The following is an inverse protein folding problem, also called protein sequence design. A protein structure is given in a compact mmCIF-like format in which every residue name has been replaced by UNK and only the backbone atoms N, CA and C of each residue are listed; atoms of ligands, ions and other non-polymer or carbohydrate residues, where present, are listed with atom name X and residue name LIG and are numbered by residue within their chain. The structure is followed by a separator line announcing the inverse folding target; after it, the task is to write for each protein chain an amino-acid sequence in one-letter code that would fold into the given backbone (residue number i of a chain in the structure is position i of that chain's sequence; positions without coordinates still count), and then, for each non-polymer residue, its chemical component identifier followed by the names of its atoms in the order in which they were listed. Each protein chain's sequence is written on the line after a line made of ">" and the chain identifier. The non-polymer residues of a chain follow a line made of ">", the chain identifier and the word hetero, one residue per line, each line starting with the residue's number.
data_IF_730070550802
#
_entry.id   IF_730070550802
#
_cell.length_a   1.000
_cell.length_b   1.000
_cell.length_c   1.000
_cell.angle_alpha   90.00
_cell.angle_beta   90.00
_cell.angle_gamma   90.00
#
_symmetry.space_group_name_H-M   'P 1'
#
loop_
_entity.id
_entity.type
_entity.pdbx_description
1 polymer ?
#
# COMPACT_ATOMS: atom_id res chain seq x y z
N UNK A 1 -73.15 0.57 24.76
CA UNK A 1 -71.80 0.43 24.99
C UNK A 1 -71.10 1.67 24.85
N UNK A 2 -70.21 2.50 25.94
CA UNK A 2 -70.33 3.54 26.53
C UNK A 2 -69.02 4.37 26.06
N UNK A 3 -69.08 5.30 26.04
CA UNK A 3 -68.02 6.89 25.30
C UNK A 3 -66.22 6.09 26.47
N UNK A 4 -66.69 5.36 27.34
CA UNK A 4 -65.21 5.17 28.16
C UNK A 4 -64.75 3.87 27.80
N UNK A 5 -65.11 2.68 27.02
CA UNK A 5 -64.69 2.32 26.31
C UNK A 5 -63.73 2.89 24.92
N UNK A 6 -63.97 3.77 23.88
CA UNK A 6 -63.49 4.00 22.77
C UNK A 6 -62.33 5.06 23.43
N UNK A 7 -61.92 5.75 25.03
CA UNK A 7 -60.77 6.19 25.31
C UNK A 7 -59.65 5.27 25.83
N UNK A 8 -60.54 4.42 26.17
CA UNK A 8 -59.14 3.17 26.37
C UNK A 8 -58.75 2.68 25.51
N UNK A 9 -59.31 2.32 24.01
CA UNK A 9 -58.65 1.76 23.00
C UNK A 9 -57.68 2.58 22.61
N UNK A 10 -57.95 3.84 22.59
CA UNK A 10 -57.04 5.39 21.74
C UNK A 10 -55.96 5.11 22.78
N UNK A 11 -55.90 5.25 24.08
CA UNK A 11 -54.63 5.48 24.48
C UNK A 11 -53.91 4.15 24.71
N UNK A 12 -54.61 2.58 24.64
CA UNK A 12 -53.83 1.34 24.28
C UNK A 12 -53.06 1.50 22.79
N UNK A 13 -53.86 2.21 21.80
CA UNK A 13 -52.98 2.57 20.71
C UNK A 13 -51.82 3.53 20.78
N UNK A 14 -51.74 4.25 21.39
CA UNK A 14 -51.05 5.68 21.20
C UNK A 14 -50.30 5.09 22.23
N UNK A 15 -50.48 4.55 23.36
CA UNK A 15 -49.11 3.74 24.45
C UNK A 15 -48.17 2.45 23.22
N UNK A 16 -48.87 1.58 22.45
CA UNK A 16 -48.56 0.76 21.84
C UNK A 16 -47.63 1.09 20.74
N UNK A 17 -48.09 2.76 20.28
CA UNK A 17 -47.45 2.81 18.74
C UNK A 17 -45.95 3.99 19.60
N UNK A 18 -46.12 4.60 20.70
CA UNK A 18 -44.83 5.13 21.72
C UNK A 18 -43.96 4.13 22.02
N UNK A 19 -44.24 3.05 22.65
CA UNK A 19 -43.20 1.89 22.44
C UNK A 19 -42.86 0.80 21.47
N UNK A 20 -43.55 0.59 20.18
CA UNK A 20 -43.18 0.87 19.48
C UNK A 20 -42.15 1.82 18.63
N UNK A 21 -42.42 3.08 18.59
CA UNK A 21 -41.32 3.90 18.21
C UNK A 21 -40.44 4.65 18.94
N UNK A 22 -40.20 3.80 20.29
CA UNK A 22 -38.72 3.85 21.01
C UNK A 22 -38.22 2.43 21.21
N UNK A 23 -38.65 1.36 20.43
CA UNK A 23 -38.08 -0.28 20.12
C UNK A 23 -37.63 0.55 19.01
N UNK A 24 -38.06 0.85 18.37
CA UNK A 24 -37.31 1.56 16.48
C UNK A 24 -35.83 2.90 16.86
N UNK A 25 -35.77 3.03 18.11
CA UNK A 25 -34.78 4.19 18.39
C UNK A 25 -33.97 3.48 19.03
N UNK A 26 -34.04 1.82 19.64
CA UNK A 26 -32.94 1.15 20.36
C UNK A 26 -32.50 0.29 19.57
N UNK A 27 -32.33 0.15 18.32
CA UNK A 27 -31.78 -0.59 17.21
C UNK A 27 -30.16 0.63 17.33
N UNK A 28 -29.97 0.35 18.19
CA UNK A 28 -28.52 1.52 18.39
C UNK A 28 -27.87 1.03 17.17
N UNK A 29 -27.25 2.13 16.46
CA UNK A 29 -25.81 1.85 15.37
C UNK A 29 -25.18 0.57 15.92
N UNK A 30 -25.61 -0.49 15.00
CA UNK A 30 -24.82 -1.11 14.61
C UNK A 30 -23.32 -0.60 14.18
N UNK A 31 -22.56 -0.08 15.22
CA UNK A 31 -21.28 0.11 14.51
C UNK A 31 -21.05 -1.21 13.59
N UNK A 32 -21.22 -0.77 12.48
CA UNK A 32 -20.51 -1.58 11.37
C UNK A 32 -19.00 -2.02 11.38
N UNK A 33 -19.43 -3.41 12.12
CA UNK A 33 -17.75 -3.90 13.01
C UNK A 33 -16.81 -3.23 11.66
N UNK A 34 -16.16 -3.00 11.33
CA UNK A 34 -14.99 -3.05 10.64
C UNK A 34 -14.29 -3.72 10.13
N UNK A 35 -15.25 -4.88 8.65
CA UNK A 35 -14.54 -5.48 8.61
C UNK A 35 -13.24 -5.78 7.79
N UNK A 36 -12.31 -4.74 8.29
CA UNK A 36 -10.95 -4.47 8.32
C UNK A 36 -10.29 -5.41 8.70
N UNK A 37 -9.52 -6.36 8.22
CA UNK A 37 -8.68 -7.65 8.50
C UNK A 37 -7.34 -7.04 8.36
N UNK A 38 -6.46 -7.45 9.37
CA UNK A 38 -5.03 -6.77 8.98
C UNK A 38 -4.25 -8.33 9.72
N UNK A 39 -3.23 -8.74 8.73
CA UNK A 39 -2.62 -9.91 9.21
C UNK A 39 -1.36 -9.87 9.08
N UNK A 40 -0.46 -9.79 9.83
CA UNK A 40 1.17 -9.85 9.30
C UNK A 40 1.89 -10.77 9.89
N UNK A 41 2.87 -10.74 8.60
CA UNK A 41 3.89 -11.75 8.40
C UNK A 41 5.31 -11.63 8.35
N UNK A 42 5.95 -11.88 9.63
CA UNK A 42 7.12 -11.29 10.27
C UNK A 42 7.60 -11.99 10.87
N UNK A 43 9.22 -12.43 10.10
CA UNK A 43 10.61 -12.85 11.65
C UNK A 43 11.05 -12.12 12.22
N UNK A 44 12.17 -12.60 12.95
CA UNK A 44 13.15 -11.76 13.73
C UNK A 44 13.91 -10.80 12.83
N UNK A 45 14.25 -11.24 11.05
CA UNK A 45 14.49 -10.30 10.46
C UNK A 45 14.62 -11.63 8.79
N UNK A 46 14.98 -10.52 7.98
CA UNK A 46 14.17 -10.61 6.79
C UNK A 46 14.31 -12.21 6.05
N UNK A 47 15.00 -13.02 6.39
CA UNK A 47 15.69 -14.52 6.76
C UNK A 47 14.28 -15.16 6.91
N UNK A 48 14.30 -15.25 7.87
CA UNK A 48 12.77 -15.36 9.02
C UNK A 48 11.70 -15.20 8.74
N UNK A 49 11.59 -14.03 8.34
CA UNK A 49 10.20 -13.52 7.73
C UNK A 49 10.33 -14.29 5.76
N UNK A 50 11.10 -14.38 5.09
CA UNK A 50 10.92 -15.17 4.53
C UNK A 50 10.21 -16.65 4.37
N UNK A 51 10.86 -17.28 5.40
CA UNK A 51 10.35 -18.63 6.32
C UNK A 51 8.73 -18.31 6.33
N UNK A 52 8.67 -17.27 7.23
CA UNK A 52 6.84 -16.70 8.11
C UNK A 52 6.14 -16.61 6.14
N UNK A 53 7.16 -16.17 5.34
CA UNK A 53 5.38 -15.80 4.28
C UNK A 53 5.51 -17.42 3.27
N UNK A 54 6.99 -18.31 3.61
CA UNK A 54 6.86 -19.54 2.98
C UNK A 54 5.78 -20.33 3.83
N UNK A 55 5.48 -20.14 4.92
CA UNK A 55 4.86 -21.00 5.84
C UNK A 55 3.44 -20.55 5.74
N UNK A 56 3.14 -19.34 5.27
CA UNK A 56 1.72 -18.47 5.33
C UNK A 56 1.60 -19.25 4.02
N UNK A 57 2.04 -19.07 2.78
CA UNK A 57 1.82 -19.37 1.14
C UNK A 57 1.64 -20.82 1.01
N UNK A 58 2.63 -21.97 1.58
CA UNK A 58 2.83 -23.29 1.43
C UNK A 58 2.55 -23.94 2.62
N UNK A 59 1.67 -23.95 3.35
CA UNK A 59 1.30 -24.90 4.33
C UNK A 59 1.03 -26.32 4.28
N UNK A 60 0.93 -26.50 3.47
CA UNK A 60 0.98 -28.59 2.51
C UNK A 60 2.73 -28.45 1.91
N UNK A 61 3.65 -27.77 2.04
CA UNK A 61 4.27 -28.39 1.33
C UNK A 61 4.46 -27.45 -0.14
N UNK A 62 5.97 -27.65 -1.04
CA UNK A 62 5.91 -27.26 -1.91
C UNK A 62 7.55 -27.95 -2.52
N UNK A 63 7.15 -28.88 -3.70
CA UNK A 63 8.53 -29.90 -4.43
C UNK A 63 9.49 -28.34 -4.34
N UNK A 64 9.26 -27.18 -4.76
CA UNK A 64 10.35 -26.21 -5.37
C UNK A 64 10.35 -25.50 -4.66
N UNK A 65 12.03 -24.65 -4.07
CA UNK A 65 12.04 -23.24 -3.81
C UNK A 65 13.12 -22.36 -4.53
N UNK A 66 12.70 -21.09 -4.51
CA UNK A 66 13.29 -20.17 -5.05
C UNK A 66 14.75 -19.71 -3.77
N UNK A 67 15.99 -19.64 -4.16
CA UNK A 67 16.90 -19.16 -3.43
C UNK A 67 17.43 -17.81 -4.08
N UNK A 68 17.28 -17.19 -3.09
CA UNK A 68 18.17 -15.50 -3.20
C UNK A 68 18.71 -15.21 -2.39
N UNK A 69 19.68 -14.04 -2.74
CA UNK A 69 20.43 -13.97 -1.35
C UNK A 69 19.77 -12.35 -0.37
N UNK A 70 19.60 -12.37 0.59
CA UNK A 70 18.81 -11.01 1.17
C UNK A 70 19.34 -9.96 1.75
N UNK A 71 20.61 -9.46 1.18
CA UNK A 71 21.86 -8.79 1.64
C UNK A 71 22.02 -7.82 -0.10
N UNK A 72 20.93 -7.72 -1.01
CA UNK A 72 21.61 -7.69 -2.23
C UNK A 72 20.09 -8.29 -3.01
N UNK A 73 19.95 -7.17 -4.14
CA UNK A 73 18.26 -7.73 -4.86
C UNK A 73 18.57 -8.24 -6.09
N UNK A 74 19.83 -7.60 -6.97
CA UNK A 74 19.64 -7.81 -8.51
C UNK A 74 19.24 -8.15 -9.32
N UNK A 75 19.85 -9.83 -8.78
CA UNK A 75 19.07 -11.32 -9.64
C UNK A 75 17.97 -11.25 -9.24
N UNK A 76 17.35 -10.73 -8.01
CA UNK A 76 16.36 -11.57 -7.22
C UNK A 76 15.25 -10.76 -8.19
N UNK A 77 14.98 -9.50 -8.50
CA UNK A 77 13.83 -8.45 -8.72
C UNK A 77 12.83 -8.99 -9.78
N UNK A 78 13.63 -10.72 -10.85
CA UNK A 78 12.82 -11.05 -11.52
C UNK A 78 12.31 -12.60 -11.46
N UNK A 79 12.54 -13.09 -9.98
CA UNK A 79 12.29 -14.16 -9.29
C UNK A 79 11.26 -14.20 -9.02
N UNK A 80 10.07 -13.54 -8.59
CA UNK A 80 8.51 -13.52 -8.56
C UNK A 80 7.78 -13.91 -9.56
N UNK A 81 7.90 -13.76 -10.61
CA UNK A 81 7.20 -14.84 -11.81
C UNK A 81 7.69 -16.46 -11.71
N UNK A 82 9.48 -16.74 -11.78
CA UNK A 82 9.46 -17.65 -11.29
C UNK A 82 9.11 -18.46 -10.54
N UNK A 83 9.23 -18.05 -8.98
CA UNK A 83 8.98 -18.60 -8.20
C UNK A 83 7.40 -19.04 -8.28
N UNK A 84 6.26 -17.96 -8.72
CA UNK A 84 4.77 -18.36 -8.91
C UNK A 84 4.68 -19.24 -10.10
N UNK A 85 5.19 -19.47 -10.77
CA UNK A 85 5.29 -20.76 -12.35
C UNK A 85 5.39 -21.83 -11.33
N UNK A 86 6.70 -22.17 -10.51
CA UNK A 86 6.87 -23.15 -10.02
C UNK A 86 5.99 -24.06 -8.63
N UNK A 87 4.87 -22.54 -8.34
CA UNK A 87 4.80 -22.74 -7.06
C UNK A 87 5.59 -23.07 -5.80
N UNK A 88 6.27 -22.34 -5.39
CA UNK A 88 7.77 -22.21 -5.12
C UNK A 88 7.57 -20.75 -4.07
N UNK A 89 8.13 -20.79 -3.03
CA UNK A 89 8.31 -19.81 -1.82
C UNK A 89 10.03 -19.37 -2.77
N UNK A 90 10.03 -17.84 -2.62
CA UNK A 90 10.95 -17.18 -2.19
C UNK A 90 11.82 -17.19 -0.44
N UNK A 91 12.65 -18.08 -0.77
CA UNK A 91 13.77 -18.23 0.45
C UNK A 91 15.17 -17.54 0.21
N UNK A 92 15.30 -16.48 1.88
CA UNK A 92 15.87 -15.57 1.73
C UNK A 92 16.87 -16.26 1.81
N UNK A 93 18.47 -16.05 1.60
CA UNK A 93 19.75 -16.65 2.61
C UNK A 93 20.86 -15.72 2.42
N UNK A 94 21.63 -15.54 3.69
CA UNK A 94 23.45 -14.68 3.48
C UNK A 94 24.10 -15.25 2.63
N UNK A 95 25.21 -14.27 1.91
CA UNK A 95 25.55 -14.97 0.75
C UNK A 95 26.19 -16.13 1.04
N UNK A 96 26.86 -16.36 1.94
CA UNK A 96 27.82 -17.94 2.24
C UNK A 96 27.20 -18.59 3.06
N UNK A 97 25.91 -18.94 3.00
CA UNK A 97 25.70 -19.80 4.59
C UNK A 97 23.84 -19.89 4.24
N UNK A 98 23.34 -20.92 4.15
CA UNK A 98 22.39 -21.49 4.63
C UNK A 98 21.65 -21.30 6.29
N UNK A 99 21.12 -20.51 6.52
CA UNK A 99 20.46 -20.50 7.70
C UNK A 99 19.93 -21.23 8.70
N UNK A 100 19.87 -21.48 9.94
CA UNK A 100 18.95 -22.86 10.60
C UNK A 100 17.74 -22.86 10.35
N UNK A 101 16.71 -21.90 10.23
CA UNK A 101 15.82 -21.81 10.15
C UNK A 101 15.02 -21.65 8.54
N UNK A 102 16.31 -21.45 7.60
CA UNK A 102 15.81 -21.84 6.13
C UNK A 102 16.02 -23.55 5.52
N UNK A 103 16.81 -24.13 6.61
CA UNK A 103 17.09 -24.98 5.97
C UNK A 103 15.93 -26.18 6.84
N UNK A 104 15.65 -25.67 8.33
CA UNK A 104 14.34 -26.35 8.61
C UNK A 104 13.05 -25.85 7.59
N UNK A 105 12.87 -24.95 6.85
CA UNK A 105 11.82 -24.67 5.84
C UNK A 105 11.79 -25.57 4.68
N UNK A 106 12.81 -25.58 4.18
CA UNK A 106 13.51 -26.43 3.13
C UNK A 106 12.75 -27.97 3.61
N UNK A 107 13.13 -28.53 4.56
CA UNK A 107 12.58 -29.45 4.66
C UNK A 107 11.22 -29.77 5.34
N UNK A 108 10.58 -29.18 5.84
CA UNK A 108 9.21 -28.85 6.28
C UNK A 108 8.68 -28.87 4.84
N UNK A 109 9.28 -27.58 3.81
CA UNK A 109 8.17 -27.92 2.74
C UNK A 109 8.09 -29.15 2.03
N UNK A 110 8.86 -30.19 2.17
CA UNK A 110 9.21 -31.43 1.50
C UNK A 110 9.87 -31.27 0.07
N UNK A 111 11.01 -29.68 -0.18
CA UNK A 111 11.46 -29.52 -1.25
C UNK A 111 12.28 -30.41 -2.04
N UNK A 112 12.34 -30.83 -3.21
CA UNK A 112 13.07 -31.74 -4.21
C UNK A 112 13.92 -30.84 -4.90
N UNK A 113 13.57 -29.54 -5.08
CA UNK A 113 14.18 -28.74 -6.68
C UNK A 113 14.64 -27.61 -5.63
N UNK A 114 15.68 -27.23 -6.24
CA UNK A 114 16.05 -25.84 -5.61
C UNK A 114 16.79 -24.83 -6.56
N UNK A 115 16.23 -23.50 -7.34
CA UNK A 115 16.21 -22.66 -7.74
C UNK A 115 17.52 -21.52 -7.87
N UNK A 116 18.24 -21.52 -7.56
CA UNK A 116 19.33 -20.28 -6.84
C UNK A 116 19.31 -19.44 -7.78
N UNK A 117 19.21 -17.71 -7.59
CA UNK A 117 19.02 -16.70 -8.32
C UNK A 117 20.41 -16.48 -8.12
N UNK A 118 21.40 -15.92 -9.26
CA UNK A 118 22.30 -15.19 -8.94
C UNK A 118 23.64 -15.93 -9.11
N UNK A 119 24.91 -15.65 -9.35
CA UNK A 119 26.18 -16.15 -9.55
C UNK A 119 26.69 -16.42 -8.21
N UNK A 120 27.98 -17.17 -8.13
CA UNK A 120 28.84 -17.13 -7.05
C UNK A 120 29.39 -16.16 -6.26
N UNK A 121 29.59 -15.22 -6.79
CA UNK A 121 29.48 -13.97 -5.98
C UNK A 121 28.35 -12.86 -5.23
N UNK A 122 27.31 -13.72 -5.50
CA UNK A 122 26.52 -13.31 -4.74
C UNK A 122 25.38 -14.50 -4.22
N UNK A 123 25.63 -15.61 -4.42
CA UNK A 123 25.32 -16.83 -3.61
C UNK A 123 25.89 -17.90 -3.72
N UNK A 124 27.55 -17.62 -2.63
CA UNK A 124 28.57 -18.41 -2.66
C UNK A 124 28.25 -19.98 -2.86
N UNK A 125 29.39 -20.80 -3.68
CA UNK A 125 28.91 -22.76 -3.57
C UNK A 125 28.36 -22.95 -2.51
N UNK A 126 28.82 -22.57 -1.30
CA UNK A 126 28.55 -22.98 0.42
C UNK A 126 27.47 -23.21 0.42
N UNK A 127 26.43 -21.99 -0.33
CA UNK A 127 24.81 -22.67 -0.19
C UNK A 127 24.90 -23.85 -0.94
N UNK A 128 25.04 -23.56 -1.75
CA UNK A 128 24.73 -24.73 -3.50
C UNK A 128 25.02 -25.70 -2.75
N UNK A 129 26.14 -26.43 -2.06
CA UNK A 129 26.55 -27.71 -1.07
C UNK A 129 26.10 -28.02 -0.06
N UNK A 130 25.43 -27.05 0.36
CA UNK A 130 24.68 -27.17 1.45
C UNK A 130 23.27 -27.85 1.06
N UNK A 131 22.57 -26.76 0.39
CA UNK A 131 21.57 -27.56 -0.57
C UNK A 131 21.62 -29.22 -0.94
N UNK A 132 22.61 -29.23 -2.01
CA UNK A 132 23.04 -30.66 -2.22
C UNK A 132 22.93 -31.78 -1.31
N UNK A 133 23.38 -31.56 -0.69
CA UNK A 133 23.06 -32.31 1.02
C UNK A 133 22.32 -33.02 1.46
N UNK A 134 21.53 -31.62 1.23
CA UNK A 134 20.41 -32.09 1.78
C UNK A 134 19.06 -33.13 0.53
N UNK A 135 19.76 -33.19 -0.30
CA UNK A 135 19.37 -34.26 -1.66
C UNK A 135 18.47 -33.42 -2.33
N UNK A 136 18.66 -31.99 -2.45
CA UNK A 136 17.76 -31.12 -3.64
C UNK A 136 18.55 -31.25 -4.88
N UNK A 137 17.77 -31.06 -5.93
CA UNK A 137 18.27 -30.90 -7.78
C UNK A 137 18.34 -29.21 -7.85
N UNK A 138 19.67 -29.10 -7.70
CA UNK A 138 19.77 -27.39 -8.47
C UNK A 138 19.79 -26.58 -9.35
N UNK A 139 19.13 -25.80 -9.79
CA UNK A 139 19.63 -25.37 -10.80
C UNK A 139 20.11 -23.99 -10.77
N UNK A 140 20.97 -23.39 -11.00
CA UNK A 140 21.66 -22.26 -10.45
C UNK A 140 21.09 -21.30 -11.94
N UNK A 141 20.53 -20.33 -12.40
CA UNK A 141 20.05 -19.11 -12.92
C UNK A 141 20.82 -18.12 -12.64
N UNK A 142 21.94 -17.51 -13.19
CA UNK A 142 22.97 -16.68 -13.04
C UNK A 142 23.76 -16.07 -14.70
N UNK A 143 23.60 -15.26 -14.64
CA UNK A 143 24.32 -14.00 -15.99
C UNK A 143 25.68 -13.91 -15.49
N UNK A 144 26.18 -13.01 -16.04
CA UNK A 144 27.53 -12.45 -15.80
C UNK A 144 27.14 -10.53 -15.10
N UNK A 145 25.51 -10.63 -15.38
CA UNK A 145 25.36 -9.63 -14.65
C UNK A 145 23.66 -9.37 -14.26
N UNK A 146 22.54 -8.64 -13.47
CA UNK A 146 21.47 -8.82 -13.03
C UNK A 146 20.44 -8.38 -14.52
N UNK A 147 21.19 -8.07 -16.03
CA UNK A 147 19.99 -8.40 -17.43
C UNK A 147 20.29 -9.16 -17.90
N UNK A 148 21.35 -9.68 -17.63
CA UNK A 148 21.80 -11.54 -18.03
C UNK A 148 20.69 -12.59 -17.17
N UNK A 149 20.84 -12.30 -15.90
CA UNK A 149 20.30 -13.05 -15.29
C UNK A 149 19.08 -13.11 -15.46
N UNK A 150 18.11 -12.04 -15.55
CA UNK A 150 16.89 -11.70 -16.00
C UNK A 150 16.28 -12.66 -16.68
N UNK A 151 17.24 -11.80 -18.21
CA UNK A 151 17.07 -12.88 -19.23
C UNK A 151 16.67 -13.97 -19.42
N UNK A 152 18.06 -14.54 -18.83
CA UNK A 152 17.87 -16.41 -18.08
C UNK A 152 16.32 -16.64 -17.82
N UNK A 153 16.22 -16.40 -16.41
CA UNK A 153 15.13 -16.40 -15.87
C UNK A 153 13.65 -16.34 -16.60
N UNK A 154 13.48 -15.07 -17.51
CA UNK A 154 12.37 -15.05 -18.64
C UNK A 154 12.52 -16.45 -19.56
N UNK A 155 13.84 -17.12 -19.60
CA UNK A 155 13.49 -18.43 -20.54
C UNK A 155 12.72 -19.58 -19.87
N UNK A 156 12.30 -19.37 -18.28
CA UNK A 156 12.02 -20.16 -17.41
C UNK A 156 10.08 -20.16 -17.75
N UNK A 157 9.89 -18.69 -17.94
CA UNK A 157 8.07 -18.30 -17.39
C UNK A 157 7.61 -18.71 -18.51
N UNK A 158 8.22 -17.50 -19.54
CA UNK A 158 7.23 -18.11 -21.28
C UNK A 158 6.75 -16.81 -21.57
N UNK A 159 5.47 -17.11 -22.06
CA UNK A 159 4.62 -16.17 -22.61
C UNK A 159 4.73 -14.98 -23.48
N UNK A 160 3.78 -14.10 -24.22
CA UNK A 160 3.77 -13.11 -25.35
C UNK A 160 4.34 -11.63 -24.57
N UNK A 161 4.16 -11.54 -23.56
CA UNK A 161 4.08 -10.58 -23.14
C UNK A 161 5.53 -10.26 -22.21
N UNK A 162 6.17 -8.82 -21.49
CA UNK A 162 6.96 -9.00 -20.78
C UNK A 162 6.83 -7.65 -19.93
N UNK A 163 7.16 -7.34 -18.72
CA UNK A 163 7.69 -6.18 -18.20
C UNK A 163 9.27 -5.80 -18.00
N UNK A 164 9.54 -4.90 -18.24
CA UNK A 164 10.52 -4.14 -18.52
C UNK A 164 10.76 -3.10 -17.14
N UNK A 165 11.61 -3.21 -16.17
CA UNK A 165 12.29 -2.08 -15.25
C UNK A 165 13.46 -1.69 -15.18
N UNK A 166 13.46 -0.49 -14.69
CA UNK A 166 15.28 -0.46 -14.51
C UNK A 166 15.89 -1.50 -13.42
N UNK A 167 17.39 -1.44 -13.93
CA UNK A 167 17.96 -2.70 -13.06
C UNK A 167 18.89 -2.56 -11.87
N UNK A 168 18.91 -0.84 -11.49
CA UNK A 168 19.85 -0.72 -10.55
C UNK A 168 18.89 -0.05 -9.40
N UNK A 169 17.49 0.11 -9.48
CA UNK A 169 16.98 0.34 -8.49
C UNK A 169 15.38 -0.89 -8.33
N UNK A 170 14.92 -0.81 -7.30
CA UNK A 170 14.19 -2.10 -7.15
C UNK A 170 12.28 -1.90 -6.48
N UNK A 171 11.88 -0.39 -6.34
CA UNK A 171 10.31 -0.41 -5.90
C UNK A 171 9.75 -1.11 -7.38
N UNK A 172 9.75 -0.48 -8.52
CA UNK A 172 9.17 -0.13 -9.97
C UNK A 172 9.19 -1.77 -10.00
N UNK A 173 10.17 -2.79 -10.04
CA UNK A 173 10.22 -3.83 -10.07
C UNK A 173 9.19 -4.58 -9.42
N UNK A 174 8.74 -4.03 -8.24
CA UNK A 174 8.37 -4.88 -6.96
C UNK A 174 6.75 -4.15 -7.37
N UNK A 175 6.72 -2.99 -7.31
CA UNK A 175 5.04 -2.79 -8.07
C UNK A 175 4.70 -3.61 -8.31
N UNK A 176 5.40 -4.23 -9.66
CA UNK A 176 4.31 -5.14 -10.55
C UNK A 176 4.81 -6.49 -11.00
N UNK A 177 5.22 -7.00 -9.34
CA UNK A 177 6.06 -8.38 -9.45
C UNK A 177 4.49 -9.87 -9.31
N UNK A 178 3.44 -8.91 -8.20
CA UNK A 178 2.90 -9.68 -8.28
C UNK A 178 1.72 -9.99 -9.38
N UNK A 179 1.52 -8.59 -10.15
CA UNK A 179 1.06 -8.98 -11.32
C UNK A 179 1.86 -9.70 -12.46
N UNK A 180 2.83 -9.67 -12.30
CA UNK A 180 3.51 -10.45 -13.55
C UNK A 180 3.77 -11.77 -13.55
N UNK A 181 3.98 -11.72 -11.82
CA UNK A 181 3.43 -13.64 -11.73
C UNK A 181 2.17 -14.07 -12.14
N UNK A 182 1.50 -13.36 -11.82
CA UNK A 182 -0.11 -14.36 -11.81
C UNK A 182 -0.03 -14.32 -13.70
N UNK A 183 0.25 -13.03 -14.78
CA UNK A 183 -0.18 -13.25 -16.04
C UNK A 183 0.75 -14.02 -16.49
N UNK A 184 2.25 -14.50 -16.56
CA UNK A 184 3.17 -15.44 -16.68
C UNK A 184 3.83 -14.44 -17.57
N UNK A 185 4.26 -13.43 -17.07
CA UNK A 185 4.97 -11.99 -17.76
C UNK A 185 6.39 -12.18 -16.83
N UNK A 186 7.66 -12.69 -17.52
CA UNK A 186 8.43 -12.40 -17.00
C UNK A 186 9.30 -10.76 -17.11
N UNK A 187 10.07 -10.31 -15.84
CA UNK A 187 10.73 -9.44 -15.71
C UNK A 187 11.73 -9.06 -16.09
N UNK A 188 11.75 -8.55 -16.89
CA UNK A 188 13.57 -8.18 -17.70
C UNK A 188 13.96 -6.37 -17.33
N UNK A 189 15.00 -6.39 -17.19
CA UNK A 189 16.18 -5.37 -16.49
C UNK A 189 16.29 -4.82 -17.51
N UNK A 190 16.63 -3.27 -17.11
CA UNK A 190 17.02 -2.35 -18.44
C UNK A 190 18.19 -1.23 -17.19
N UNK A 191 19.07 -0.25 -18.20
CA UNK A 191 19.90 0.35 -17.67
C UNK A 191 18.94 1.76 -18.01
N UNK A 192 19.27 2.70 -17.16
CA UNK A 192 18.64 3.92 -17.45
C UNK A 192 18.23 4.61 -19.31
N UNK A 193 19.68 4.30 -19.67
CA UNK A 193 19.22 4.80 -21.22
C UNK A 193 20.63 4.16 -22.37
N UNK A 194 20.68 3.30 -21.80
CA UNK A 194 20.57 1.56 -22.25
C UNK A 194 19.86 0.54 -22.60
N UNK A 195 19.57 -0.36 -23.51
CA UNK A 195 18.94 -1.96 -23.58
C UNK A 195 20.13 -2.17 -23.61
N UNK A 196 20.40 -3.51 -22.51
CA UNK A 196 21.77 -3.97 -22.64
C UNK A 196 21.25 -5.11 -23.61
N UNK A 197 22.08 -5.52 -24.41
CA UNK A 197 22.05 -6.97 -25.43
C UNK A 197 21.45 -8.08 -25.14
N UNK A 198 21.82 -8.70 -23.86
CA UNK A 198 21.05 -9.57 -23.15
C UNK A 198 19.22 -9.19 -23.05
N UNK A 199 19.01 -8.08 -22.57
CA UNK A 199 17.62 -7.63 -22.35
C UNK A 199 17.33 -7.63 -24.23
N UNK A 200 17.89 -7.32 -24.65
CA UNK A 200 17.65 -7.06 -26.25
C UNK A 200 17.45 -8.01 -26.90
N UNK A 201 17.81 -9.07 -27.01
CA UNK A 201 17.82 -10.50 -27.18
C UNK A 201 16.76 -11.19 -26.44
N UNK A 202 16.70 -11.31 -25.65
CA UNK A 202 15.05 -11.68 -24.64
C UNK A 202 13.74 -11.27 -25.06
N UNK A 203 13.84 -10.02 -25.47
CA UNK A 203 13.16 -9.00 -25.74
C UNK A 203 12.07 -9.52 -27.42
N UNK A 204 13.21 -10.32 -28.55
CA UNK A 204 12.51 -10.43 -29.43
C UNK A 204 11.48 -11.64 -29.84
N UNK A 205 11.15 -12.15 -28.43
CA UNK A 205 10.56 -13.28 -28.00
C UNK A 205 8.93 -12.93 -28.04
N UNK A 206 8.90 -11.32 -27.64
CA UNK A 206 8.10 -10.99 -26.66
C UNK A 206 6.69 -10.38 -28.05
N UNK A 207 5.66 -10.26 -27.71
CA UNK A 207 4.81 -9.19 -29.09
C UNK A 207 4.92 -7.57 -28.48
N UNK A 208 4.44 -7.20 -27.21
CA UNK A 208 4.58 -6.38 -26.04
C UNK A 208 5.37 -6.70 -24.52
N UNK A 209 5.31 -5.06 -24.39
CA UNK A 209 5.96 -4.85 -22.77
C UNK A 209 5.11 -3.93 -22.40
N UNK A 210 5.00 -3.74 -20.71
CA UNK A 210 4.56 -3.11 -19.51
C UNK A 210 6.14 -2.75 -19.24
N UNK A 211 6.24 -1.11 -19.30
CA UNK A 211 7.61 -0.44 -18.54
C UNK A 211 7.04 0.06 -17.29
N UNK A 212 7.96 -0.07 -16.34
CA UNK A 212 7.49 0.49 -15.03
C UNK A 212 8.44 1.28 -14.88
N UNK A 213 7.99 2.93 -14.46
CA UNK A 213 9.32 3.91 -14.25
C UNK A 213 8.72 4.83 -14.75
N UNK A 214 9.73 6.09 -14.33
CA UNK A 214 9.58 7.28 -15.02
C UNK A 214 10.73 7.15 -16.13
N UNK A 215 10.66 8.48 -16.69
CA UNK A 215 11.70 8.34 -17.94
C UNK A 215 13.18 8.40 -16.96
N UNK A 216 13.43 8.56 -16.13
CA UNK A 216 14.77 8.90 -15.50
C UNK A 216 15.11 7.53 -15.11
N UNK A 217 14.19 6.26 -15.06
CA UNK A 217 14.46 5.00 -14.70
C UNK A 217 14.53 4.11 -15.80
N UNK A 218 13.83 4.41 -16.63
CA UNK A 218 14.10 4.04 -18.43
C UNK A 218 13.05 5.41 -19.17
N UNK A 219 14.99 5.68 -19.61
CA UNK A 219 14.78 6.64 -21.16
C UNK A 219 13.50 6.43 -21.85
N UNK A 220 13.42 7.83 -22.43
CA UNK A 220 12.60 7.27 -23.73
C UNK A 220 13.24 6.63 -25.43
N UNK A 221 14.84 6.91 -25.05
CA UNK A 221 15.69 6.13 -26.07
C UNK A 221 15.31 4.43 -25.68
N UNK A 222 15.36 4.37 -23.97
CA UNK A 222 14.77 2.69 -24.32
C UNK A 222 13.82 2.46 -24.48
N UNK A 223 12.52 3.16 -24.01
CA UNK A 223 11.58 2.68 -24.85
C UNK A 223 10.84 2.50 -25.89
N UNK A 224 12.09 3.48 -26.91
CA UNK A 224 11.23 3.35 -28.34
C UNK A 224 12.25 2.38 -29.12
N UNK A 225 13.10 1.53 -28.50
CA UNK A 225 13.21 -0.14 -28.82
C UNK A 225 12.55 -1.35 -28.36
N UNK A 226 11.66 -0.95 -26.92
CA UNK A 226 10.77 -1.93 -27.27
C UNK A 226 9.69 -1.92 -27.66
N UNK A 227 8.89 -3.32 -27.73
CA UNK A 227 8.08 -3.92 -28.18
C UNK A 227 6.48 -3.31 -28.04
N UNK A 228 5.82 -2.93 -28.77
CA UNK A 228 4.64 -2.34 -28.27
C UNK A 228 4.25 -1.61 -26.80
N UNK A 229 5.44 -0.58 -26.25
CA UNK A 229 5.72 -0.70 -24.73
C UNK A 229 4.63 0.04 -24.59
N UNK A 230 3.79 0.10 -23.32
CA UNK A 230 3.05 0.79 -22.85
C UNK A 230 3.60 0.98 -20.81
N UNK A 231 4.02 2.52 -20.67
CA UNK A 231 4.72 2.84 -19.76
C UNK A 231 3.51 2.96 -18.41
N UNK A 232 3.54 2.60 -17.56
CA UNK A 232 2.73 2.52 -15.82
C UNK A 232 4.26 3.43 -14.84
N UNK A 233 3.94 4.60 -14.52
CA UNK A 233 4.68 5.38 -13.76
C UNK A 233 4.28 6.89 -13.00
N UNK A 234 4.67 7.17 -11.61
CA UNK A 234 3.99 8.16 -10.82
C UNK A 234 5.35 9.06 -10.56
N UNK A 235 5.13 10.10 -9.81
CA UNK A 235 6.17 10.92 -9.22
C UNK A 235 7.31 10.22 -7.84
N UNK A 236 6.55 9.16 -7.55
CA UNK A 236 7.68 8.73 -6.80
C UNK A 236 6.93 6.72 -6.80
N UNK A 237 7.65 6.62 -5.75
CA UNK A 237 7.79 4.75 -5.65
C UNK A 237 6.25 4.39 -5.26
N UNK A 238 5.46 5.16 -4.57
CA UNK A 238 4.18 4.61 -4.08
C UNK A 238 3.05 5.07 -4.81
N UNK A 239 3.00 6.47 -5.64
CA UNK A 239 2.19 6.52 -6.59
C UNK A 239 2.33 5.67 -7.81
N UNK A 240 3.95 5.30 -8.62
CA UNK A 240 3.72 4.35 -9.34
C UNK A 240 2.95 3.24 -8.47
N UNK A 241 3.26 2.46 -7.50
CA UNK A 241 2.43 1.53 -7.57
C UNK A 241 1.35 1.28 -7.11
N UNK A 242 0.76 2.21 -6.87
CA UNK A 242 -0.98 2.72 -6.97
C UNK A 242 -1.14 2.49 -8.15
N UNK A 243 -0.71 3.42 -9.12
CA UNK A 243 -0.81 3.37 -10.58
C UNK A 243 -0.66 1.89 -11.26
N UNK A 244 0.25 1.01 -10.97
CA UNK A 244 0.59 -0.43 -11.31
C UNK A 244 -1.17 -1.06 -10.90
N UNK A 245 -1.46 -0.59 -9.32
CA UNK A 245 -3.36 -1.19 -9.10
C UNK A 245 -4.28 -0.60 -10.35
N UNK A 246 -3.88 0.52 -10.16
CA UNK A 246 -5.48 1.48 -10.63
C UNK A 246 -5.28 1.28 -12.47
N UNK A 247 -4.54 0.80 -13.23
CA UNK A 247 -4.01 0.24 -14.24
C UNK A 247 -4.23 -0.67 -14.63
N UNK A 248 -4.30 -2.04 -13.93
CA UNK A 248 -4.02 -3.41 -14.11
C UNK A 248 -5.35 -3.88 -13.29
N UNK A 249 -5.90 -3.79 -12.26
CA UNK A 249 -6.56 -4.37 -11.48
C UNK A 249 -7.77 -3.56 -11.14
N UNK A 250 -8.94 -4.31 -11.55
CA UNK A 250 -10.30 -3.75 -11.36
C UNK A 250 -10.85 -3.38 -9.66
N UNK A 251 -11.32 -2.54 -9.33
CA UNK A 251 -11.87 -2.12 -8.22
C UNK A 251 -12.94 -2.53 -8.13
N UNK A 252 -13.81 -3.33 -8.68
CA UNK A 252 -14.82 -4.02 -8.13
C UNK A 252 -14.44 -5.70 -7.64
N UNK A 253 -13.19 -6.01 -8.12
CA UNK A 253 -12.72 -7.54 -7.51
C UNK A 253 -11.72 -7.42 -6.68
N UNK A 254 -11.31 -6.38 -6.62
CA UNK A 254 -9.56 -6.15 -5.84
C UNK A 254 -10.22 -5.53 -4.56
N UNK A 255 -10.67 -6.74 -3.67
CA UNK A 255 -10.74 -5.97 -2.04
C UNK A 255 -9.45 -6.65 -0.74
N UNK A 256 -8.53 -7.55 -1.40
CA UNK A 256 -7.26 -7.81 -0.69
C UNK A 256 -6.38 -6.54 -1.28
N UNK A 257 -5.04 -7.03 -0.72
CA UNK A 257 -3.59 -6.34 -0.85
C UNK A 257 -2.92 -6.92 0.39
N UNK A 258 -1.25 -7.42 -0.46
CA UNK A 258 -0.13 -7.59 0.67
C UNK A 258 0.52 -6.31 0.28
N UNK A 259 0.56 -6.21 1.54
CA UNK A 259 1.49 -4.36 2.06
C UNK A 259 2.74 -4.83 2.42
N UNK A 260 4.13 -4.15 1.52
CA UNK A 260 5.12 -4.28 2.40
C UNK A 260 6.07 -2.53 1.94
N UNK A 261 6.95 -2.57 3.03
CA UNK A 261 7.73 -1.22 2.69
C UNK A 261 8.19 -1.32 1.53
N UNK A 262 8.02 0.04 0.72
CA UNK A 262 8.88 0.35 0.25
C UNK A 262 10.23 1.16 0.00
N UNK A 263 10.64 1.19 0.98
CA UNK A 263 12.00 1.51 2.05
C UNK A 263 13.34 0.15 1.91
N UNK A 264 12.52 -1.11 1.43
CA UNK A 264 13.57 -2.20 1.53
C UNK A 264 13.12 -3.27 0.47
N UNK A 265 13.73 -4.01 -0.16
CA UNK A 265 13.37 -4.72 -1.07
C UNK A 265 12.86 -6.24 -0.62
N UNK A 266 12.88 -6.47 0.10
CA UNK A 266 13.37 -8.54 0.60
C UNK A 266 11.55 -8.64 1.20
N UNK A 267 11.43 -7.73 1.93
CA UNK A 267 9.96 -8.87 1.86
C UNK A 267 8.90 -7.93 1.07
N UNK A 268 8.76 -7.43 0.01
CA UNK A 268 7.98 -7.37 -0.92
C UNK A 268 8.24 -8.41 -1.94
N UNK A 269 10.15 -8.69 -1.99
CA UNK A 269 10.50 -9.60 -3.03
C UNK A 269 9.72 -11.24 -2.36
N UNK A 270 9.44 -11.09 -1.00
CA UNK A 270 9.22 -12.49 -0.99
C UNK A 270 7.49 -12.60 -0.85
N UNK A 271 6.99 -11.52 -0.55
CA UNK A 271 5.68 -11.23 -0.33
C UNK A 271 4.72 -11.76 -1.31
N UNK A 272 5.49 -10.64 -2.77
CA UNK A 272 5.02 -10.59 -4.38
C UNK A 272 4.19 -11.93 -4.62
N UNK A 273 5.11 -13.14 -4.30
CA UNK A 273 4.75 -14.90 -4.77
C UNK A 273 3.27 -14.76 -3.87
N UNK A 274 2.87 -14.23 -2.88
CA UNK A 274 1.79 -14.65 -1.98
C UNK A 274 0.42 -13.90 -2.46
N UNK A 275 1.28 -12.69 -2.84
CA UNK A 275 0.22 -11.94 -3.35
C UNK A 275 -0.28 -11.88 -4.96
N UNK A 276 0.93 -12.84 -5.81
CA UNK A 276 0.73 -13.15 -7.15
C UNK A 276 -0.71 -14.73 -6.84
N UNK A 277 -0.99 -15.54 -5.67
CA UNK A 277 -1.35 -16.75 -5.46
C UNK A 277 -3.03 -16.32 -5.03
N UNK A 278 -2.75 -15.11 -5.02
CA UNK A 278 -4.25 -14.59 -4.24
C UNK A 278 -4.64 -13.73 -5.10
N UNK A 279 -3.98 -13.63 -6.33
CA UNK A 279 -4.36 -12.02 -7.22
C UNK A 279 -4.90 -11.00 -7.17
N UNK A 280 -4.03 -10.75 -6.24
CA UNK A 280 -4.24 -9.56 -5.38
C UNK A 280 -2.82 -8.43 -5.58
N UNK A 281 -3.05 -7.40 -5.43
CA UNK A 281 -1.78 -6.18 -5.62
C UNK A 281 -1.14 -6.26 -4.35
N UNK A 282 0.54 -6.31 -4.67
CA UNK A 282 1.00 -5.62 -3.48
C UNK A 282 0.98 -4.04 -3.74
N UNK A 283 1.05 -3.73 -2.28
CA UNK A 283 1.08 -2.14 -2.29
C UNK A 283 2.10 -1.74 -1.69
N UNK A 284 2.98 -0.73 -1.78
CA UNK A 284 4.63 0.25 -0.75
C UNK A 284 3.62 1.14 0.19
N UNK A 285 4.15 0.94 1.65
CA UNK A 285 3.65 1.90 2.22
C UNK A 285 5.23 2.60 2.64
N UNK A 286 5.60 3.91 3.75
CA UNK A 286 6.63 3.94 4.12
C UNK A 286 6.41 3.45 5.47
N UNK A 287 7.95 3.27 6.20
CA UNK A 287 7.98 2.24 7.34
C UNK A 287 7.55 2.65 8.68
N UNK A 288 6.56 4.42 8.26
CA UNK A 288 6.12 4.51 9.53
C UNK A 288 4.25 5.03 9.20
N UNK A 289 4.37 5.27 8.12
CA UNK A 289 3.02 6.29 7.28
C UNK A 289 2.33 5.37 6.15
N UNK A 290 1.52 5.74 6.07
CA UNK A 290 0.63 5.32 4.79
C UNK A 290 0.55 6.82 3.37
N UNK A 291 1.07 6.80 2.34
CA UNK A 291 1.17 7.70 1.72
C UNK A 291 -0.24 8.16 1.23
N UNK A 292 -0.48 9.32 1.23
CA UNK A 292 -1.88 9.91 0.83
C UNK A 292 -2.53 9.09 -0.06
N UNK A 293 -1.98 8.61 -1.28
CA UNK A 293 -2.17 8.45 -2.78
C UNK A 293 -2.46 6.96 -2.60
N UNK A 294 -1.74 5.99 -1.89
CA UNK A 294 -1.97 4.49 -1.13
C UNK A 294 -3.42 4.56 -0.38
N UNK A 295 -3.43 5.47 1.02
CA UNK A 295 -5.21 5.89 1.39
C UNK A 295 -6.15 5.70 0.46
N UNK A 296 -5.88 6.90 -1.05
CA UNK A 296 -7.09 7.11 -1.50
C UNK A 296 -7.14 5.78 -2.53
N UNK A 297 -6.19 4.92 -2.80
CA UNK A 297 -6.73 4.18 -3.84
C UNK A 297 -6.66 2.64 -2.76
N UNK A 298 -6.73 2.66 -1.65
CA UNK A 298 -7.68 1.68 -0.77
C UNK A 298 -8.80 2.10 -0.81
N UNK A 299 -9.29 3.45 -0.31
CA UNK A 299 -10.29 3.77 -0.62
C UNK A 299 -11.48 3.71 -1.53
N UNK A 300 -10.75 3.77 -2.89
CA UNK A 300 -10.79 3.75 -4.00
C UNK A 300 -11.84 2.26 -4.59
N UNK A 301 -10.66 1.11 -3.77
CA UNK A 301 -10.95 -0.39 -4.17
C UNK A 301 -12.19 -0.49 -3.05
N UNK A 302 -12.25 0.16 -1.82
CA UNK A 302 -12.71 -0.60 -0.75
C UNK A 302 -11.58 -1.68 -0.39
N UNK A 303 -10.82 -1.36 -0.14
CA UNK A 303 -9.65 -2.55 0.12
C UNK A 303 -9.98 -3.03 1.87
N UNK A 304 -10.53 -3.70 2.33
CA UNK A 304 -10.52 -4.24 4.00
C UNK A 304 -10.01 -5.34 4.34
N UNK A 305 -9.22 -6.03 3.78
CA UNK A 305 -7.90 -7.28 3.60
C UNK A 305 -6.78 -6.91 3.81
N UNK A 306 -5.97 -6.88 4.69
CA UNK A 306 -4.34 -6.66 4.45
C UNK A 306 -3.60 -7.62 5.20
N UNK A 307 -2.74 -8.30 4.27
CA UNK A 307 -1.53 -9.15 4.63
C UNK A 307 -0.23 -7.91 4.78
N UNK A 308 0.17 -8.00 5.87
CA UNK A 308 1.38 -6.84 6.04
C UNK A 308 2.59 -7.73 5.81
N UNK A 309 3.64 -7.68 4.83
CA UNK A 309 4.81 -8.67 5.06
C UNK A 309 5.96 -7.91 5.61
N UNK A 310 6.65 -8.29 6.96
CA UNK A 310 7.73 -7.33 7.91
C UNK A 310 7.06 -6.96 9.01
N UNK A 311 8.06 -6.97 9.93
CA UNK A 311 7.98 -6.78 11.11
C UNK A 311 7.96 -5.20 11.58
N UNK A 312 7.06 -4.99 12.89
CA UNK A 312 7.53 -3.41 13.39
C UNK A 312 8.06 -2.60 13.50
N UNK A 313 9.78 -2.93 13.20
CA UNK A 313 10.38 -2.24 12.91
C UNK A 313 10.74 -1.96 11.41
N UNK A 314 9.74 -2.53 10.19
CA UNK A 314 9.44 -2.08 8.79
C UNK A 314 8.24 -1.53 8.74
N UNK A 315 7.64 -1.69 9.09
CA UNK A 315 6.28 -1.12 8.76
C UNK A 315 5.64 -0.80 10.44
N UNK A 316 5.35 0.42 10.62
CA UNK A 316 5.04 0.61 12.42
C UNK A 316 3.64 0.13 12.72
N UNK A 317 3.22 -0.28 13.98
CA UNK A 317 2.02 0.02 14.20
C UNK A 317 1.08 0.93 13.80
N UNK A 318 1.72 2.17 13.77
CA UNK A 318 1.35 3.55 13.33
C UNK A 318 0.90 3.16 11.73
N UNK A 319 2.05 2.96 10.76
CA UNK A 319 1.80 2.45 9.49
C UNK A 319 0.54 1.55 9.95
N UNK A 320 0.79 0.53 10.33
CA UNK A 320 -0.69 -0.67 10.32
C UNK A 320 -2.03 0.13 10.60
N UNK A 321 -1.89 0.83 12.03
CA UNK A 321 -3.79 1.36 11.85
C UNK A 321 -4.30 2.81 10.70
N UNK A 322 -2.81 2.69 10.14
CA UNK A 322 -3.67 4.17 9.10
C UNK A 322 -4.11 3.20 8.30
N UNK A 323 -3.95 1.59 7.70
CA UNK A 323 -3.90 1.16 6.24
C UNK A 323 -5.74 0.52 6.68
N UNK A 324 -6.13 0.77 7.95
CA UNK A 324 -7.43 0.53 8.22
C UNK A 324 -7.89 1.78 8.68
N UNK A 325 -7.31 2.76 8.76
CA UNK A 325 -8.21 4.45 8.81
C UNK A 325 -9.01 4.86 7.86
N UNK A 326 -10.29 4.50 8.46
CA UNK A 326 -11.42 5.54 7.20
C UNK A 326 -11.34 6.81 7.48
N UNK A 327 -10.99 8.03 6.42
CA UNK A 327 -10.83 9.14 6.84
C UNK A 327 -12.35 10.07 7.04
N UNK A 328 -13.70 9.36 6.64
CA UNK A 328 -14.66 9.55 6.80
C UNK A 328 -15.15 10.05 8.16
N UNK A 329 -14.63 8.51 9.14
CA UNK A 329 -14.75 8.94 10.76
C UNK A 329 -14.49 10.52 10.54
N UNK A 330 -13.34 11.40 10.25
CA UNK A 330 -13.25 12.43 10.95
C UNK A 330 -14.29 13.61 10.09
N UNK A 331 -14.61 13.53 8.82
CA UNK A 331 -15.06 14.34 8.50
C UNK A 331 -16.88 14.13 9.06
N UNK A 332 -17.01 12.79 9.55
CA UNK A 332 -18.52 12.46 10.25
C UNK A 332 -18.22 13.70 11.77
N UNK A 333 -16.94 12.74 12.37
CA UNK A 333 -17.15 14.08 13.78
C UNK A 333 -16.47 14.99 13.55
N UNK A 334 -16.09 15.95 12.49
CA UNK A 334 -16.59 17.22 12.33
C UNK A 334 -17.20 17.94 12.00
N UNK A 335 -18.43 17.30 11.01
CA UNK A 335 -20.10 17.36 10.84
C UNK A 335 -20.66 17.45 12.25
N UNK A 336 -20.57 16.77 13.24
CA UNK A 336 -20.95 16.89 14.45
C UNK A 336 -20.90 18.48 15.14
N UNK A 337 -20.05 19.02 14.94
CA UNK A 337 -19.62 20.24 15.84
C UNK A 337 -19.97 21.63 14.95
N UNK A 338 -21.04 21.54 12.94
CA UNK A 338 -21.75 22.40 12.14
C UNK A 338 -22.65 23.86 13.33
N UNK A 339 -22.27 24.66 12.92
CA UNK A 339 -22.64 25.80 13.72
C UNK A 339 -22.15 26.20 15.14
N UNK A 340 -21.02 25.24 15.30
CA UNK A 340 -20.06 25.96 16.84
C UNK A 340 -19.81 27.12 17.18
N UNK A 341 -19.85 28.22 17.51
CA UNK A 341 -19.52 29.28 17.67
C UNK A 341 -18.14 29.45 17.42
N UNK A 342 -17.81 30.77 16.40
CA UNK A 342 -16.50 31.33 16.84
C UNK A 342 -16.01 31.64 17.72
N UNK A 343 -15.22 31.23 18.23
CA UNK A 343 -14.22 32.03 19.84
C UNK A 343 -12.58 32.11 19.36
N UNK A 344 -12.07 33.05 19.67
CA UNK A 344 -10.54 33.42 19.92
C UNK A 344 -10.29 32.43 20.61
N UNK A 345 -8.79 31.86 20.33
CA UNK A 345 -8.14 30.70 20.91
C UNK A 345 -9.07 29.44 21.46
N UNK A 346 -10.58 29.58 21.14
CA UNK A 346 -11.72 28.27 21.59
C UNK A 346 -11.05 26.41 21.12
N UNK A 347 -11.21 25.66 21.85
CA UNK A 347 -10.49 24.61 21.43
C UNK A 347 -11.75 23.46 22.25
N UNK A 348 -12.78 23.80 22.51
CA UNK A 348 -14.31 22.87 22.83
C UNK A 348 -15.14 23.47 22.26
N UNK A 349 -16.24 22.49 22.29
CA UNK A 349 -17.78 22.56 22.27
C UNK A 349 -18.20 23.67 22.26
N UNK A 350 -18.22 24.48 22.85
CA UNK A 350 -18.41 26.05 23.45
C UNK A 350 -17.71 27.34 22.42
N UNK A 351 -16.90 26.89 21.91
CA UNK A 351 -16.60 27.62 20.64
C UNK A 351 -15.31 27.34 20.26
N UNK A 352 -15.02 27.42 18.89
CA UNK A 352 -13.89 26.83 18.66
C UNK A 352 -13.11 27.93 17.63
N UNK A 353 -11.80 28.28 17.63
CA UNK A 353 -10.77 29.00 16.52
C UNK A 353 -10.89 27.62 15.35
N UNK A 354 -10.14 28.12 14.16
CA UNK A 354 -9.83 26.94 13.01
C UNK A 354 -8.78 26.21 13.63
N UNK A 355 -8.13 26.81 14.03
CA UNK A 355 -6.98 25.23 14.51
C UNK A 355 -7.19 25.13 15.57
N UNK A 356 -7.71 25.39 16.95
CA UNK A 356 -8.42 24.54 17.45
C UNK A 356 -10.20 23.62 17.80
N UNK A 357 -10.63 24.15 16.71
CA UNK A 357 -11.42 22.83 16.15
C UNK A 357 -10.85 21.55 15.34
N UNK A 358 -9.65 21.88 14.42
CA UNK A 358 -9.31 21.24 13.97
C UNK A 358 -8.25 19.69 14.82
N UNK A 359 -7.58 20.31 15.97
CA UNK A 359 -7.05 19.71 16.98
C UNK A 359 -8.24 18.87 17.70
N UNK A 360 -9.45 19.63 17.94
CA UNK A 360 -10.22 18.76 19.02
C UNK A 360 -10.84 17.70 18.02
N UNK A 361 -11.25 17.63 16.73
CA UNK A 361 -11.70 16.68 15.95
C UNK A 361 -10.95 15.75 16.00
N UNK A 362 -9.40 15.81 15.47
CA UNK A 362 -8.27 14.98 15.45
C UNK A 362 -7.99 14.11 16.51
N UNK A 363 -8.05 15.22 17.72
CA UNK A 363 -8.03 14.84 18.87
C UNK A 363 -8.51 13.28 19.79
N UNK A 364 -10.41 13.50 18.71
CA UNK A 364 -10.96 12.19 18.97
C UNK A 364 -10.86 10.89 18.44
N UNK A 365 -9.79 10.89 17.51
CA UNK A 365 -9.12 10.10 16.46
C UNK A 365 -7.79 9.16 17.06
N UNK A 366 -7.41 10.36 18.30
CA UNK A 366 -5.95 9.73 18.33
C UNK A 366 -4.85 10.15 17.46
N UNK A 367 -5.27 11.62 16.79
CA UNK A 367 -4.59 12.38 16.21
C UNK A 367 -3.76 13.29 16.60
N UNK A 368 -2.46 13.81 17.09
CA UNK A 368 -2.31 14.67 17.77
C UNK A 368 -1.94 15.98 16.29
N UNK A 369 -2.77 16.99 16.53
CA UNK A 369 -2.48 18.35 15.77
C UNK A 369 -1.86 19.34 16.19
N UNK A 370 -1.04 20.34 16.10
CA UNK A 370 -0.30 21.62 16.59
C UNK A 370 -1.67 22.44 17.08
N UNK A 371 -1.59 23.32 18.29
CA UNK A 371 -2.77 24.01 18.36
C UNK A 371 -2.58 25.21 17.69
N UNK A 372 -1.36 25.84 16.97
CA UNK A 372 -1.46 27.08 15.52
C UNK A 372 -1.33 26.74 14.71
N UNK A 373 -2.02 27.31 14.00
CA UNK A 373 -1.65 26.78 12.26
C UNK A 373 -1.05 27.06 11.66
N UNK A 374 0.28 27.91 12.21
CA UNK A 374 2.18 27.81 11.71
C UNK A 374 2.58 26.63 12.16
N UNK A 375 2.14 26.00 13.14
CA UNK A 375 2.88 24.83 13.76
C UNK A 375 2.26 23.92 12.89
N UNK A 376 1.10 23.86 12.52
CA UNK A 376 0.09 22.94 11.60
C UNK A 376 0.98 22.67 10.46
N UNK A 377 1.53 23.91 9.99
CA UNK A 377 1.51 24.41 8.02
C UNK A 377 3.00 23.69 8.61
N UNK A 378 4.09 23.94 9.55
CA UNK A 378 5.58 23.62 9.28
C UNK A 378 5.75 22.06 9.54
N UNK A 379 5.13 21.56 10.57
CA UNK A 379 4.75 20.32 10.98
C UNK A 379 4.29 19.07 10.24
N UNK A 380 3.20 19.47 9.46
CA UNK A 380 2.62 18.69 9.03
C UNK A 380 3.19 18.02 7.12
N UNK A 381 2.87 16.99 6.82
CA UNK A 381 3.63 16.50 5.84
C UNK A 381 2.78 17.06 4.90
N UNK A 382 3.55 17.76 3.74
CA UNK A 382 3.42 18.32 2.37
C UNK A 382 2.39 17.70 1.31
N UNK A 383 1.20 18.16 0.96
CA UNK A 383 1.02 16.92 0.06
C UNK A 383 0.48 17.94 -1.10
N UNK A 384 0.84 17.53 -2.37
CA UNK A 384 0.64 18.61 -3.75
C UNK A 384 -0.86 18.28 -4.00
N UNK A 385 -1.53 17.38 -3.69
CA UNK A 385 -3.28 17.24 -3.58
C UNK A 385 -3.85 16.79 -2.65
N UNK A 386 -4.76 17.81 -2.01
CA UNK A 386 -5.24 17.21 -0.65
C UNK A 386 -6.41 16.02 -0.91
N UNK A 387 -6.60 15.15 0.08
CA UNK A 387 -7.19 14.05 0.32
C UNK A 387 -8.09 13.80 1.50
N UNK A 388 -9.22 13.78 1.33
CA UNK A 388 -10.02 13.45 2.38
C UNK A 388 -9.93 13.65 3.75
N UNK A 389 -9.87 13.98 4.56
CA UNK A 389 -8.86 14.19 6.02
C UNK A 389 -7.78 14.94 6.29
N UNK A 390 -7.13 15.90 4.76
CA UNK A 390 -5.98 16.14 5.06
C UNK A 390 -6.36 17.92 5.28
N UNK A 391 -5.25 18.98 5.59
CA UNK A 391 -5.75 20.05 6.51
C UNK A 391 -5.39 21.04 5.12
N UNK A 392 -6.29 21.91 4.56
CA UNK A 392 -6.05 23.09 3.53
C UNK A 392 -5.81 24.18 4.45
N UNK A 393 -4.66 25.24 4.06
CA UNK A 393 -4.10 25.96 4.92
C UNK A 393 -4.46 27.12 4.25
N UNK A 394 -4.51 28.86 4.65
CA UNK A 394 -4.98 29.94 3.70
C UNK A 394 -4.29 31.22 4.68
N UNK A 395 -4.20 31.92 3.71
CA UNK A 395 -3.47 33.32 4.38
C UNK A 395 -4.47 33.98 4.02
N UNK A 396 -5.40 34.79 5.62
CA UNK A 396 -6.39 35.14 5.72
C UNK A 396 -6.14 36.48 6.67
N UNK A 397 -5.94 36.81 7.60
CA UNK A 397 -5.70 38.09 8.12
C UNK A 397 -4.21 38.70 8.30
N UNK A 398 -3.55 38.01 8.87
CA UNK A 398 -2.10 38.36 8.50
C UNK A 398 -1.41 37.56 7.41
N UNK A 399 -0.29 38.17 7.08
CA UNK A 399 0.80 37.57 6.00
C UNK A 399 1.29 35.47 6.88
N UNK A 400 0.85 34.73 5.65
CA UNK A 400 1.41 33.47 5.99
C UNK A 400 0.41 32.90 6.36
N UNK A 401 0.90 31.42 7.26
CA UNK A 401 -0.37 30.70 7.63
C UNK A 401 -1.57 30.91 8.79
N UNK A 402 -2.98 31.04 8.41
CA UNK A 402 -3.64 31.98 9.51
C UNK A 402 -4.47 31.63 9.50
N UNK A 403 -5.56 30.36 8.71
CA UNK A 403 -6.34 29.80 8.28
C UNK A 403 -6.21 28.31 8.19
N UNK A 404 -7.22 27.17 8.61
CA UNK A 404 -7.07 25.80 8.35
C UNK A 404 -8.41 25.47 8.50
N UNK A 405 -8.40 24.39 7.74
CA UNK A 405 -9.63 23.56 8.00
C UNK A 405 -9.34 22.47 7.39
N UNK A 406 -10.95 21.35 7.56
CA UNK A 406 -10.51 19.69 6.91
C UNK A 406 -10.97 19.72 5.94
N UNK A 407 -10.33 19.27 4.95
CA UNK A 407 -10.65 18.65 3.30
C UNK A 407 -11.62 17.39 3.51
N UNK A 408 -12.49 17.79 2.77
CA UNK A 408 -13.82 16.80 2.87
C UNK A 408 -14.43 16.13 1.54
N UNK A 409 -13.06 16.30 0.16
CA UNK A 409 -13.46 15.99 -1.17
C UNK A 409 -14.17 17.11 -1.71
N UNK A 410 -14.48 16.86 -3.10
CA UNK A 410 -15.48 17.85 -4.23
C UNK A 410 -14.87 19.14 -3.44
N UNK A 411 -13.53 19.53 -3.65
CA UNK A 411 -12.93 20.57 -3.37
C UNK A 411 -13.43 21.58 -2.07
N UNK A 412 -14.45 20.99 -1.14
CA UNK A 412 -14.83 21.14 -0.26
C UNK A 412 -13.58 21.43 0.99
N UNK A 413 -14.02 22.08 1.86
CA UNK A 413 -13.89 22.10 3.48
C UNK A 413 -14.02 22.44 4.29
N UNK A 414 -14.11 22.01 5.90
CA UNK A 414 -14.80 22.26 7.09
C UNK A 414 -14.30 22.92 7.92
N UNK A 415 -14.65 23.52 8.56
CA UNK A 415 -13.57 24.90 9.40
C UNK A 415 -14.60 26.15 9.85
N UNK A 416 -13.64 26.07 11.24
CA UNK A 416 -14.18 27.67 12.02
C UNK A 416 -13.93 29.00 11.35
N UNK A 417 -15.08 29.48 10.72
CA UNK A 417 -14.98 30.47 9.71
C UNK A 417 -16.29 31.71 10.68
N UNK A 418 -16.15 32.67 10.78
CA UNK A 418 -16.60 34.06 11.03
C UNK A 418 -18.07 33.64 11.26
N UNK A 419 -19.24 32.75 11.10
CA UNK A 419 -20.33 31.99 10.61
C UNK A 419 -20.24 30.36 11.95
N UNK A 420 -19.05 30.34 12.43
CA UNK A 420 -18.72 29.59 13.38
C UNK A 420 -18.64 28.04 12.53
N UNK A 421 -18.39 26.79 12.62
CA UNK A 421 -17.81 25.85 12.03
C UNK A 421 -18.96 25.68 11.01
N UNK A 422 -18.34 25.67 9.99
CA UNK A 422 -19.43 25.47 8.44
C UNK A 422 -18.26 24.77 7.29
N UNK A 423 -19.22 24.48 6.26
CA UNK A 423 -18.56 23.90 5.42
C UNK A 423 -18.35 24.81 3.84
N UNK A 424 -16.85 25.27 3.24
CA UNK A 424 -17.23 26.26 2.54
C UNK A 424 -16.50 25.35 0.97
N UNK A 425 -17.22 25.97 0.19
CA UNK A 425 -16.13 25.45 -1.41
C UNK A 425 -14.83 26.29 -1.44
N UNK A 426 -13.31 25.67 -1.52
CA UNK A 426 -12.51 26.43 -1.80
C UNK A 426 -12.50 27.07 -3.28
N UNK A 427 -13.34 26.78 -4.20
CA UNK A 427 -13.54 27.74 -5.38
C UNK A 427 -13.99 29.30 -5.33
N UNK A 428 -14.54 29.51 -3.78
CA UNK A 428 -15.44 30.54 -4.06
C UNK A 428 -14.32 32.31 -4.28
N UNK A 429 -14.76 32.91 -4.61
CA UNK A 429 -13.77 34.08 -4.41
C UNK A 429 -13.05 35.00 -3.46
N UNK A 430 -13.50 34.18 -2.20
CA UNK A 430 -12.80 34.60 -0.86
C UNK A 430 -11.42 33.94 -0.49
N UNK A 431 -11.64 32.12 -1.11
CA UNK A 431 -10.85 31.29 -0.54
C UNK A 431 -9.76 30.67 -1.58
N UNK A 432 -9.83 31.21 -2.43
CA UNK A 432 -8.89 30.16 -3.73
C UNK A 432 -8.30 31.34 -3.85
N UNK A 433 -7.90 33.00 -3.83
CA UNK A 433 -6.73 32.95 -3.77
C UNK A 433 -5.58 33.44 -2.87
N UNK A 434 -6.52 32.95 -1.91
CA UNK A 434 -5.86 32.59 -0.20
C UNK A 434 -5.34 31.29 -0.01
N UNK A 435 -5.47 30.28 -1.16
CA UNK A 435 -5.21 28.66 -0.89
C UNK A 435 -3.74 28.82 -0.63
N UNK A 436 -2.73 28.18 0.37
CA UNK A 436 -1.58 28.31 0.39
C UNK A 436 -1.36 26.77 0.18
N UNK A 437 -2.02 26.24 0.38
CA UNK A 437 -1.45 24.35 0.09
C UNK A 437 -1.98 23.58 1.34
N UNK A 438 -1.77 22.55 1.15
CA UNK A 438 -2.22 21.26 2.11
C UNK A 438 -1.63 20.55 2.98
N UNK A 439 -1.58 19.97 3.85
CA UNK A 439 -0.82 19.39 4.87
C UNK A 439 -1.51 17.80 5.43
N UNK A 440 -0.85 16.93 5.63
CA UNK A 440 -1.36 15.46 6.50
C UNK A 440 -0.96 15.00 7.73
N UNK A 441 -2.11 15.45 8.35
CA UNK A 441 -1.32 14.89 9.77
C UNK A 441 -2.03 12.87 9.99
N UNK A 442 -2.94 12.59 9.22
CA UNK A 442 -2.81 11.25 8.73
C UNK A 442 -1.46 10.51 8.46
N UNK A 443 -0.82 10.25 9.90
CA UNK A 443 0.67 9.81 9.82
C UNK A 443 0.92 8.93 10.59
#
# INVERSE_FOLDING_TARGET
>A
MTKQHLLTRKNKLIAMAIVCFCLFLSLGESALADDTSVDRVSGTNRYDTSVKVSQKGWPKGADTVVIAVGDNFPDALAGAPLAYKYNAPILLVPKNKLSGNVYHEIKRLGAKKAFILGGTSVVESSVESQLARMGLEIDRIAGKNRYETASKIAGYIGGTKAVVTYGDNFPDSLSIASYAASNSMPILLTDDNSLPSATKNALKKYRSTIVVGGESAVSKKVYSELPSPRRITGSNRYETATKVVNTLYSASSTKESTIATGESFADALTGSVIAAKKDEPIVLVESDSVPAVVRETINDYQMNSFTIIGGKSVISEQAEKMLTFNPEVLINSAKKHLGTPYKWAGTTPAGFDCSGFVMYVFGQHDISVPRTTTDIWSKGKRVSKPSVGDLVVFTTYKPGPSHVGIYMGDNKFIHSGDRGVEITSMDNVYWNPRYMGAVSFLK
#
